data_IF_507430608193
#
_entry.id   IF_507430608193
#
_cell.length_a   1.000
_cell.length_b   1.000
_cell.length_c   1.000
_cell.angle_alpha   90.00
_cell.angle_beta   90.00
_cell.angle_gamma   90.00
#
_symmetry.space_group_name_H-M   'P 1'
#
loop_
_entity.id
_entity.type
_entity.pdbx_description
1 polymer ?
#
# COMPACT_ATOMS: atom_id res chain seq x y z
N UNK A 1 -24.77 1.97 16.30
CA UNK A 1 -24.45 3.27 17.44
C UNK A 1 -24.86 4.14 16.29
N UNK A 2 -25.93 4.79 16.55
CA UNK A 2 -26.56 6.09 15.77
C UNK A 2 -25.50 7.09 15.68
N UNK A 3 -23.97 7.56 16.16
CA UNK A 3 -23.61 8.35 15.94
C UNK A 3 -22.39 7.66 15.76
N UNK A 4 -22.15 6.84 15.11
CA UNK A 4 -21.17 6.95 14.73
C UNK A 4 -20.57 7.39 12.67
N UNK A 5 -19.85 8.37 12.51
CA UNK A 5 -19.74 8.74 10.56
C UNK A 5 -18.18 8.13 11.05
N UNK A 6 -18.64 7.80 9.23
CA UNK A 6 -17.51 6.98 8.16
C UNK A 6 -17.46 8.24 6.98
N UNK A 7 -15.98 8.25 6.91
CA UNK A 7 -16.02 9.27 5.37
C UNK A 7 -14.57 8.07 4.80
N UNK A 8 -15.06 7.81 3.62
CA UNK A 8 -14.04 6.72 2.87
C UNK A 8 -13.40 7.87 1.56
N UNK A 9 -12.27 8.12 1.57
CA UNK A 9 -11.66 8.48 0.37
C UNK A 9 -10.88 7.65 -0.62
N UNK A 10 -11.79 7.24 -1.23
CA UNK A 10 -11.41 6.01 -2.53
C UNK A 10 -10.85 6.11 -3.83
N UNK A 11 -9.27 6.28 -3.71
CA UNK A 11 -8.65 6.32 -4.88
C UNK A 11 -8.35 4.92 -5.80
N UNK A 12 -9.25 5.01 -7.43
CA UNK A 12 -8.87 4.07 -8.08
C UNK A 12 -8.80 4.44 -9.47
N UNK A 13 -8.29 3.64 -10.55
CA UNK A 13 -8.30 3.66 -11.82
C UNK A 13 -9.55 3.87 -12.59
N UNK A 14 -10.69 3.51 -12.30
CA UNK A 14 -11.66 3.17 -13.19
C UNK A 14 -12.64 2.05 -11.85
N UNK A 15 -14.08 3.06 -12.10
CA UNK A 15 -14.88 2.18 -11.37
C UNK A 15 -15.11 0.56 -11.51
N UNK A 16 -15.00 0.10 -12.96
CA UNK A 16 -14.80 -1.15 -12.56
C UNK A 16 -13.29 -1.65 -12.07
N UNK A 17 -12.82 -1.54 -11.93
CA UNK A 17 -11.20 -1.89 -10.89
C UNK A 17 -11.64 -1.52 -9.93
N UNK A 18 -12.62 -1.22 -9.08
CA UNK A 18 -12.54 -0.24 -7.78
C UNK A 18 -13.28 -2.12 -7.08
N UNK A 19 -12.74 -2.24 -5.87
CA UNK A 19 -13.01 -3.24 -5.48
C UNK A 19 -14.28 -2.84 -4.52
N UNK A 20 -15.38 -3.38 -4.08
CA UNK A 20 -16.74 -3.40 -3.57
C UNK A 20 -16.98 -1.77 -4.24
N UNK A 21 -16.85 -1.39 -5.28
CA UNK A 21 -17.87 -0.23 -5.86
C UNK A 21 -18.88 -0.25 -5.37
N UNK A 22 -19.99 -1.46 -5.87
CA UNK A 22 -21.15 -1.04 -5.77
C UNK A 22 -22.31 -1.66 -4.43
N UNK A 23 -21.41 -1.87 -3.54
CA UNK A 23 -21.82 -2.65 -2.10
C UNK A 23 -21.30 -1.33 -1.79
N UNK A 24 -20.29 -0.14 -1.62
CA UNK A 24 -19.70 0.92 -1.02
C UNK A 24 -20.75 1.80 -1.38
N UNK A 25 -21.35 2.29 -2.73
CA UNK A 25 -22.77 3.00 -3.62
C UNK A 25 -24.09 2.60 -2.34
N UNK A 26 -24.29 1.48 -2.76
CA UNK A 26 -25.25 1.08 -1.85
C UNK A 26 -25.33 0.91 -0.17
N UNK A 27 -24.42 1.06 0.32
CA UNK A 27 -24.05 1.08 1.93
C UNK A 27 -24.01 2.77 1.54
N UNK A 28 -23.72 3.33 0.91
CA UNK A 28 -24.01 5.31 1.08
C UNK A 28 -25.43 5.68 0.90
N UNK A 29 -25.93 5.03 0.33
CA UNK A 29 -27.60 5.24 -0.27
C UNK A 29 -28.40 4.65 0.97
N UNK A 30 -28.02 3.27 1.94
CA UNK A 30 -28.47 2.90 2.77
C UNK A 30 -28.46 4.07 3.98
N UNK A 31 -27.27 4.84 4.56
CA UNK A 31 -26.76 5.43 5.39
C UNK A 31 -25.84 6.89 4.89
N UNK A 32 -27.02 7.37 4.56
CA UNK A 32 -26.36 9.08 3.46
C UNK A 32 -26.01 9.86 4.77
N UNK A 33 -26.65 9.48 5.81
CA UNK A 33 -25.76 10.52 7.57
C UNK A 33 -24.72 10.03 8.14
N UNK A 34 -24.75 9.11 7.74
CA UNK A 34 -23.41 8.53 8.98
C UNK A 34 -22.06 7.79 8.06
N UNK A 35 -22.26 7.28 6.52
CA UNK A 35 -21.56 6.85 5.66
C UNK A 35 -21.32 7.87 4.61
N UNK A 36 -19.86 8.37 4.40
CA UNK A 36 -19.68 9.41 3.14
C UNK A 36 -18.80 8.41 2.22
N UNK A 37 -18.56 8.44 1.34
CA UNK A 37 -17.54 8.02 -0.17
C UNK A 37 -17.05 9.20 -1.21
N UNK A 38 -15.95 9.76 -0.77
CA UNK A 38 -15.65 10.76 -1.82
C UNK A 38 -14.79 10.34 -2.91
N UNK A 39 -15.16 9.67 -4.37
CA UNK A 39 -14.34 8.72 -5.32
C UNK A 39 -13.38 9.72 -5.94
N UNK A 40 -12.38 9.07 -6.18
CA UNK A 40 -11.39 9.49 -7.56
C UNK A 40 -11.00 8.93 -8.33
N UNK A 41 -11.07 8.78 -9.46
CA UNK A 41 -10.35 7.94 -10.67
C UNK A 41 -9.17 8.99 -11.59
N UNK A 42 -8.66 7.98 -11.36
CA UNK A 42 -7.43 8.08 -12.13
C UNK A 42 -7.71 8.49 -13.80
N UNK A 43 -8.29 7.34 -14.22
CA UNK A 43 -8.22 6.72 -15.79
C UNK A 43 -9.68 6.79 -16.11
N UNK A 44 -11.21 7.72 -15.32
CA UNK A 44 -12.44 7.43 -15.56
C UNK A 44 -12.72 8.67 -15.22
N UNK A 45 -13.20 9.16 -16.35
CA UNK A 45 -14.41 10.84 -15.77
C UNK A 45 -15.83 10.36 -15.63
N UNK A 46 -15.95 10.22 -14.04
CA UNK A 46 -17.36 9.50 -13.64
C UNK A 46 -18.05 10.86 -12.79
N UNK A 47 -19.71 10.71 -12.92
CA UNK A 47 -20.64 11.70 -12.41
C UNK A 47 -20.04 11.52 -10.86
N UNK A 48 -20.26 12.68 -10.21
CA UNK A 48 -20.17 12.45 -8.73
C UNK A 48 -18.83 12.04 -8.40
N UNK A 49 -17.75 11.94 -8.87
CA UNK A 49 -16.58 11.10 -8.43
C UNK A 49 -15.29 12.74 -9.01
N UNK A 50 -14.17 12.36 -8.60
CA UNK A 50 -13.37 13.65 -8.77
C UNK A 50 -12.40 12.97 -10.21
N UNK A 51 -11.71 13.82 -11.05
CA UNK A 51 -10.53 13.01 -12.00
C UNK A 51 -9.08 13.31 -11.43
N UNK A 52 -8.78 12.18 -10.94
CA UNK A 52 -7.40 12.26 -10.94
C UNK A 52 -6.59 11.38 -10.02
N UNK A 53 -5.74 12.22 -8.75
CA UNK A 53 -5.26 11.23 -8.13
C UNK A 53 -5.28 11.73 -6.42
N UNK A 54 -5.52 10.99 -5.76
CA UNK A 54 -5.46 11.55 -4.12
C UNK A 54 -4.14 12.17 -3.96
N UNK A 55 -4.86 14.06 -3.77
CA UNK A 55 -3.76 15.30 -3.26
C UNK A 55 -4.18 15.60 -1.97
N UNK A 56 -3.40 16.56 -1.85
CA UNK A 56 -3.57 17.75 -0.83
C UNK A 56 -5.26 18.50 -1.00
N UNK A 57 -5.21 18.70 -1.99
CA UNK A 57 -6.85 19.63 -2.37
C UNK A 57 -8.06 18.58 -2.07
N UNK A 58 -7.43 17.72 -2.68
CA UNK A 58 -8.98 16.49 -2.75
C UNK A 58 -9.13 15.44 -1.52
N UNK A 59 -7.75 15.71 -0.42
CA UNK A 59 -7.63 15.49 1.04
C UNK A 59 -9.07 16.65 1.70
N UNK A 60 -8.38 17.77 1.48
CA UNK A 60 -8.88 19.16 2.06
C UNK A 60 -10.40 19.47 1.72
N UNK A 61 -10.92 18.80 0.78
CA UNK A 61 -12.25 18.66 0.01
C UNK A 61 -13.23 17.85 0.79
N UNK A 62 -12.54 16.50 1.08
CA UNK A 62 -13.51 15.59 2.06
C UNK A 62 -13.02 15.74 3.23
N UNK A 63 -12.56 16.67 3.84
CA UNK A 63 -12.30 16.80 5.38
C UNK A 63 -13.48 17.91 5.38
N UNK A 64 -13.36 18.85 4.29
CA UNK A 64 -14.29 20.13 4.94
C UNK A 64 -16.06 19.60 4.25
N UNK A 65 -16.17 18.26 3.81
CA UNK A 65 -17.60 17.89 3.37
C UNK A 65 -17.89 17.34 4.65
N UNK A 66 -16.84 16.88 5.71
CA UNK A 66 -17.31 15.78 6.56
C UNK A 66 -18.40 16.37 7.82
N UNK A 67 -19.25 15.85 7.87
CA UNK A 67 -20.69 16.18 8.49
C UNK A 67 -20.06 16.68 10.11
N UNK A 68 -19.19 15.86 10.58
CA UNK A 68 -18.25 16.00 11.66
C UNK A 68 -16.68 16.25 11.63
N UNK A 69 -15.92 16.86 12.48
CA UNK A 69 -14.94 16.52 12.34
C UNK A 69 -14.39 15.26 12.74
N UNK A 70 -13.58 14.46 12.08
CA UNK A 70 -12.71 12.65 12.39
C UNK A 70 -12.01 13.06 13.47
N UNK A 71 -12.36 12.57 14.18
CA UNK A 71 -11.47 11.95 15.26
C UNK A 71 -10.15 11.05 15.06
N UNK A 72 -10.40 10.24 14.07
CA UNK A 72 -9.29 9.16 13.03
C UNK A 72 -9.05 8.96 11.96
N UNK A 73 -8.02 9.08 11.61
CA UNK A 73 -8.10 8.60 10.43
C UNK A 73 -7.03 6.78 9.90
N UNK A 74 -7.44 6.46 8.98
CA UNK A 74 -6.73 5.13 8.40
C UNK A 74 -6.21 5.41 6.85
N UNK A 75 -5.22 5.52 6.96
CA UNK A 75 -4.63 5.14 5.63
C UNK A 75 -3.80 4.01 5.40
N UNK A 76 -4.59 3.72 3.98
CA UNK A 76 -3.97 2.44 3.67
C UNK A 76 -3.33 2.61 1.88
N UNK A 77 -2.64 1.97 1.03
CA UNK A 77 -2.86 2.68 -0.19
C UNK A 77 -1.09 2.78 -0.38
N UNK A 78 -0.79 2.98 -1.63
CA UNK A 78 0.78 3.81 -2.28
C UNK A 78 1.58 4.30 -0.73
N UNK A 79 2.74 4.06 -0.89
CA UNK A 79 3.60 4.82 0.08
C UNK A 79 3.01 6.13 -0.15
N UNK A 80 3.69 6.59 -1.18
CA UNK A 80 3.42 8.04 -1.63
C UNK A 80 2.27 8.72 -1.25
N UNK A 81 1.20 8.36 -1.36
CA UNK A 81 -0.03 8.62 -1.16
C UNK A 81 -0.27 8.85 0.66
N UNK A 82 0.15 8.02 1.08
CA UNK A 82 0.36 7.08 2.77
C UNK A 82 1.21 8.26 3.31
N UNK A 83 2.45 8.43 3.09
CA UNK A 83 2.80 10.05 3.63
C UNK A 83 2.38 11.24 3.33
N UNK A 84 2.20 11.57 1.79
CA UNK A 84 1.29 12.62 1.56
C UNK A 84 0.16 13.00 2.33
N UNK A 85 -0.75 11.72 2.78
CA UNK A 85 -1.98 12.02 3.51
C UNK A 85 -1.18 12.24 5.41
N UNK A 86 -0.56 11.69 5.74
CA UNK A 86 0.01 12.10 7.18
C UNK A 86 0.39 13.23 7.42
N UNK A 87 1.71 14.06 6.50
CA UNK A 87 2.51 14.98 6.30
C UNK A 87 1.02 16.19 6.25
N UNK A 88 -0.30 15.87 5.61
CA UNK A 88 -1.24 16.79 5.12
C UNK A 88 -1.78 16.85 6.69
N UNK A 89 -2.25 15.78 7.15
CA UNK A 89 -3.38 16.00 8.38
C UNK A 89 -2.91 16.27 9.76
N UNK A 90 -0.94 16.51 9.70
CA UNK A 90 0.08 16.85 10.96
C UNK A 90 -0.16 18.13 10.75
N UNK A 91 0.12 18.67 9.80
CA UNK A 91 -0.51 20.32 9.56
C UNK A 91 -1.38 20.80 9.53
N UNK A 92 -2.58 19.91 9.38
CA UNK A 92 -3.86 20.50 10.06
C UNK A 92 -3.88 20.57 11.12
N UNK A 93 -2.65 19.83 11.90
CA UNK A 93 -2.89 19.84 13.60
C UNK A 93 -3.81 18.32 13.80
N UNK A 94 -3.41 17.31 12.93
CA UNK A 94 -4.05 16.62 13.93
C UNK A 94 -3.15 15.32 14.61
N UNK A 95 -3.22 14.71 15.86
CA UNK A 95 -2.24 14.54 16.62
C UNK A 95 -1.64 12.99 15.89
N UNK A 96 -0.82 12.98 15.81
CA UNK A 96 -0.19 11.89 15.25
C UNK A 96 -0.59 10.07 15.48
N UNK A 97 -0.85 10.07 16.48
CA UNK A 97 -1.60 8.90 17.46
C UNK A 97 -3.24 8.62 17.07
N UNK A 98 -3.44 9.71 16.20
CA UNK A 98 -5.00 9.83 15.51
C UNK A 98 -4.84 9.05 14.02
N UNK A 99 -3.70 9.54 13.74
CA UNK A 99 -3.23 8.75 12.17
C UNK A 99 -2.28 7.16 12.29
N UNK A 100 -3.18 6.84 11.60
CA UNK A 100 -2.77 4.92 11.37
C UNK A 100 -3.09 4.37 10.23
N UNK A 101 -1.52 4.00 9.80
CA UNK A 101 -1.09 3.58 8.58
C UNK A 101 -1.03 2.00 8.49
N UNK A 102 -1.38 1.43 7.35
CA UNK A 102 -0.77 0.46 7.61
C UNK A 102 0.26 0.45 5.52
N UNK A 103 1.48 0.22 5.93
CA UNK A 103 2.54 0.48 4.72
C UNK A 103 2.23 -1.29 4.23
N UNK A 104 2.02 -1.30 3.05
CA UNK A 104 2.60 -2.39 2.30
C UNK A 104 3.98 -3.02 1.76
N UNK A 105 4.81 -1.43 1.58
CA UNK A 105 5.97 -1.76 1.06
C UNK A 105 7.06 -1.11 2.46
N UNK A 106 7.76 -1.87 2.37
CA UNK A 106 8.85 -1.76 3.78
C UNK A 106 9.32 -0.74 2.95
N UNK A 107 9.34 0.30 3.33
CA UNK A 107 10.48 2.17 3.65
C UNK A 107 11.11 1.21 3.45
N UNK A 108 12.44 1.65 2.94
CA UNK A 108 13.63 1.30 2.39
C UNK A 108 13.88 2.13 3.51
N UNK A 109 14.38 2.21 5.08
CA UNK A 109 14.87 2.77 5.74
C UNK A 109 16.05 2.08 5.45
N UNK A 110 16.82 2.79 5.07
CA UNK A 110 18.77 2.22 5.34
C UNK A 110 19.11 2.55 6.52
N UNK A 111 19.09 0.72 6.59
CA UNK A 111 19.76 0.09 7.80
C UNK A 111 21.12 0.02 6.85
N UNK A 112 22.18 0.77 7.64
CA UNK A 112 23.67 -0.01 6.56
C UNK A 112 24.26 -0.47 6.33
N UNK A 113 24.44 -0.64 4.86
CA UNK A 113 24.66 -2.16 3.98
C UNK A 113 25.77 -2.61 4.28
N UNK A 114 25.29 -3.38 5.58
CA UNK A 114 26.78 -4.31 5.59
C UNK A 114 27.46 -4.67 4.64
N UNK A 115 28.67 -4.29 4.27
CA UNK A 115 29.63 -4.74 3.62
C UNK A 115 29.74 -6.30 2.88
N UNK A 116 28.96 -6.60 2.12
CA UNK A 116 28.84 -7.60 1.62
C UNK A 116 27.49 -8.57 0.53
N UNK A 117 27.09 -6.85 -0.14
CA UNK A 117 26.27 -7.21 -1.32
C UNK A 117 27.33 -7.43 -2.53
N UNK A 118 27.74 -8.68 -2.82
CA UNK A 118 28.65 -9.36 -3.59
C UNK A 118 28.32 -9.04 -5.11
N UNK A 119 29.09 -8.91 -6.01
CA UNK A 119 28.70 -9.29 -7.45
C UNK A 119 28.47 -10.53 -7.46
N UNK A 120 27.53 -11.23 -8.50
CA UNK A 120 27.41 -13.00 -8.02
C UNK A 120 25.70 -13.07 -8.79
N UNK A 121 25.83 -14.46 -9.37
CA UNK A 121 24.20 -14.68 -9.49
C UNK A 121 23.54 -15.49 -8.59
N UNK A 122 21.74 -15.35 -8.90
CA UNK A 122 21.35 -15.78 -7.87
C UNK A 122 20.74 -17.01 -9.09
N UNK A 123 20.76 -18.15 -8.32
CA UNK A 123 19.35 -19.14 -8.67
C UNK A 123 18.26 -19.04 -8.39
N UNK A 124 17.26 -18.60 -9.19
CA UNK A 124 15.86 -18.95 -7.87
C UNK A 124 15.34 -20.28 -8.87
N UNK A 125 14.94 -20.53 -8.30
CA UNK A 125 13.28 -22.33 -8.63
C UNK A 125 12.19 -21.76 -8.63
N UNK A 126 11.54 -21.80 -9.70
CA UNK A 126 9.88 -21.46 -9.60
C UNK A 126 9.03 -22.60 -10.21
N UNK A 127 8.38 -23.36 -10.07
CA UNK A 127 7.77 -24.28 -11.08
C UNK A 127 8.69 -25.15 -11.73
N UNK A 128 9.61 -25.28 -10.43
CA UNK A 128 10.58 -26.45 -10.91
C UNK A 128 11.57 -26.24 -11.91
N UNK A 129 11.51 -24.74 -12.55
CA UNK A 129 12.06 -24.09 -13.71
C UNK A 129 13.32 -23.40 -12.50
N UNK A 130 14.35 -23.81 -13.01
CA UNK A 130 16.06 -23.14 -12.14
C UNK A 130 16.34 -21.37 -13.41
N UNK A 131 16.22 -20.67 -12.64
CA UNK A 131 16.46 -19.34 -13.72
C UNK A 131 17.60 -18.33 -12.77
N UNK A 132 18.57 -17.97 -13.29
CA UNK A 132 19.65 -17.99 -13.10
C UNK A 132 19.78 -15.91 -13.74
N UNK A 133 19.99 -15.45 -12.56
CA UNK A 133 20.01 -13.93 -13.14
C UNK A 133 21.38 -13.17 -12.22
N UNK A 134 21.48 -12.01 -12.78
CA UNK A 134 22.65 -11.83 -11.83
C UNK A 134 22.28 -10.80 -10.31
N UNK A 135 23.05 -10.70 -10.05
CA UNK A 135 22.41 -10.17 -8.50
C UNK A 135 22.67 -8.57 -8.56
N UNK A 136 22.13 -7.69 -8.13
CA UNK A 136 21.97 -6.07 -8.56
C UNK A 136 21.91 -5.66 -7.26
N UNK A 137 22.94 -4.80 -7.11
CA UNK A 137 22.91 -4.40 -5.75
C UNK A 137 21.74 -3.79 -5.15
N UNK A 138 22.12 -2.93 -4.00
CA UNK A 138 20.61 -2.32 -3.64
C UNK A 138 19.44 -2.74 -3.36
N UNK A 139 18.96 -4.03 -4.96
CA UNK A 139 17.54 -4.98 -4.89
C UNK A 139 17.59 -5.80 -3.80
N UNK A 140 15.98 -6.13 -3.84
CA UNK A 140 15.72 -7.16 -3.25
C UNK A 140 15.84 -8.17 -4.07
N UNK A 141 15.94 -9.48 -3.34
CA UNK A 141 15.74 -10.93 -4.52
C UNK A 141 14.39 -10.95 -5.19
N UNK A 142 13.29 -10.31 -4.45
CA UNK A 142 12.12 -10.38 -5.37
C UNK A 142 12.15 -9.21 -6.15
N UNK A 143 12.68 -8.15 -6.35
CA UNK A 143 13.10 -7.05 -7.23
C UNK A 143 13.70 -7.60 -8.30
N UNK A 144 15.00 -8.21 -8.08
CA UNK A 144 15.43 -8.98 -9.21
C UNK A 144 14.69 -10.11 -10.02
N UNK A 145 14.05 -10.80 -9.60
CA UNK A 145 12.97 -11.78 -10.15
C UNK A 145 12.53 -11.50 -10.59
N UNK A 146 11.42 -10.21 -10.34
CA UNK A 146 10.34 -9.49 -11.05
C UNK A 146 11.12 -8.53 -12.17
N UNK A 147 12.33 -8.24 -12.26
CA UNK A 147 12.95 -7.09 -13.43
C UNK A 147 13.13 -8.64 -14.46
N UNK A 148 13.65 -9.35 -13.98
CA UNK A 148 14.10 -10.82 -14.64
C UNK A 148 12.29 -11.28 -15.37
N UNK A 149 11.45 -10.56 -14.79
CA UNK A 149 10.08 -10.91 -15.60
C UNK A 149 9.89 -12.69 -15.33
N UNK A 150 10.48 -13.25 -13.98
CA UNK A 150 9.80 -14.53 -13.44
C UNK A 150 8.26 -14.63 -13.02
N UNK A 151 7.68 -15.04 -13.16
CA UNK A 151 5.74 -15.40 -12.69
C UNK A 151 6.34 -16.08 -11.30
N UNK A 152 6.90 -15.08 -10.39
CA UNK A 152 7.01 -15.21 -9.22
C UNK A 152 5.91 -14.98 -8.07
N UNK A 153 5.09 -15.39 -7.08
CA UNK A 153 4.13 -14.76 -6.46
C UNK A 153 5.05 -14.06 -5.16
N UNK A 154 3.89 -12.54 -5.46
CA UNK A 154 3.72 -11.89 -4.71
C UNK A 154 2.78 -10.70 -4.33
N UNK A 155 2.91 -10.07 -3.26
CA UNK A 155 1.73 -8.95 -3.22
C UNK A 155 2.24 -8.65 -1.89
N UNK A 156 2.47 -7.71 -0.77
CA UNK A 156 2.91 -6.45 -0.06
C UNK A 156 4.25 -5.88 -0.62
N UNK A 157 4.83 -6.94 -1.06
CA UNK A 157 6.86 -6.60 -0.72
C UNK A 157 7.53 -6.15 0.35
N UNK A 158 6.65 -6.39 1.47
CA UNK A 158 7.04 -5.69 2.52
C UNK A 158 7.39 -6.65 3.65
N UNK A 159 7.43 -7.80 3.57
CA UNK A 159 7.35 -8.81 4.71
C UNK A 159 6.61 -8.76 5.79
N UNK A 160 5.11 -8.44 5.63
CA UNK A 160 4.36 -8.55 6.39
C UNK A 160 2.67 -9.36 5.71
N UNK A 161 3.06 -10.07 4.94
CA UNK A 161 2.64 -10.76 4.14
C UNK A 161 3.18 -12.34 3.96
N UNK A 162 2.81 -13.38 3.62
CA UNK A 162 3.15 -14.91 3.07
C UNK A 162 3.18 -15.11 2.14
N UNK A 163 2.87 -13.95 0.63
CA UNK A 163 2.69 -14.34 -0.48
C UNK A 163 3.90 -14.87 -1.27
N UNK A 164 5.31 -13.75 -1.35
CA UNK A 164 6.55 -13.94 -1.48
C UNK A 164 7.77 -14.95 -0.67
N UNK A 165 6.82 -15.82 0.06
CA UNK A 165 7.67 -16.59 0.96
C UNK A 165 9.29 -17.52 -0.15
N UNK A 166 10.16 -17.68 -0.08
CA UNK A 166 11.00 -18.76 -0.58
C UNK A 166 11.89 -19.44 0.52
N UNK A 167 12.31 -20.38 -0.02
CA UNK A 167 13.72 -21.21 0.64
C UNK A 167 14.82 -20.92 0.40
N UNK A 168 16.02 -20.51 1.39
CA UNK A 168 17.16 -20.35 0.51
C UNK A 168 17.54 -21.62 0.74
N UNK A 169 18.36 -22.40 -0.41
CA UNK A 169 18.44 -23.50 -0.26
C UNK A 169 20.66 -23.77 -0.47
N UNK A 170 20.77 -22.70 -0.92
CA UNK A 170 22.60 -21.85 -0.68
C UNK A 170 22.70 -20.71 -0.70
N UNK A 171 23.71 -20.06 0.39
CA UNK A 171 24.38 -18.72 0.28
C UNK A 171 23.62 -18.40 1.77
N UNK A 172 23.51 -17.32 1.72
CA UNK A 172 22.80 -16.61 2.60
C UNK A 172 21.88 -14.94 2.11
N UNK A 173 20.46 -15.16 2.91
CA UNK A 173 20.07 -13.56 2.43
C UNK A 173 19.10 -13.38 3.76
N UNK A 174 19.26 -11.86 4.23
CA UNK A 174 18.75 -11.54 5.07
C UNK A 174 17.50 -10.40 4.51
N UNK A 175 16.19 -10.91 5.26
CA UNK A 175 14.98 -9.86 5.31
C UNK A 175 15.32 -8.24 6.06
N UNK A 176 15.16 -7.28 5.11
CA UNK A 176 14.72 -5.38 5.68
C UNK A 176 13.75 -5.71 6.60
N UNK A 177 12.72 -6.41 6.56
CA UNK A 177 11.59 -6.24 7.58
C UNK A 177 10.81 -7.90 7.64
N UNK A 178 10.65 -8.77 8.75
CA UNK A 178 9.86 -9.09 8.72
C UNK A 178 9.58 -9.30 10.21
N UNK A 179 7.75 -9.75 9.78
CA UNK A 179 6.73 -10.03 10.58
C UNK A 179 5.99 -11.34 10.32
N UNK A 180 6.61 -12.38 9.82
CA UNK A 180 6.02 -13.27 9.00
C UNK A 180 6.74 -14.73 9.80
N UNK A 181 8.23 -14.50 9.24
CA UNK A 181 8.60 -15.80 9.64
C UNK A 181 9.29 -15.86 10.94
N UNK A 182 9.33 -16.69 11.86
CA UNK A 182 9.89 -17.03 12.99
C UNK A 182 11.72 -17.43 13.36
N UNK A 183 11.95 -17.43 13.97
CA UNK A 183 13.41 -18.19 14.17
C UNK A 183 13.63 -19.25 14.59
N UNK A 184 12.60 -20.36 13.89
CA UNK A 184 12.63 -21.72 13.92
C UNK A 184 13.62 -22.01 12.90
#
# INVERSE_FOLDING_TARGET
>A
NSSLHFTLVYGNKTPDQTLFYKELRSLEEAYPEQFKVHWIFSQANVEGAQFGRVDTAFLNYALNQAAVSPERFYLCGPEAMIRLSEQHLIEKNVPKENILFELFTASSQSTEVSDGVGKGTLKITCDEVVHTVELIPEKTLLDIALQAKLDVPYSCQGGVCSSCIGKITEGKAQMQTNQILTDE
#
